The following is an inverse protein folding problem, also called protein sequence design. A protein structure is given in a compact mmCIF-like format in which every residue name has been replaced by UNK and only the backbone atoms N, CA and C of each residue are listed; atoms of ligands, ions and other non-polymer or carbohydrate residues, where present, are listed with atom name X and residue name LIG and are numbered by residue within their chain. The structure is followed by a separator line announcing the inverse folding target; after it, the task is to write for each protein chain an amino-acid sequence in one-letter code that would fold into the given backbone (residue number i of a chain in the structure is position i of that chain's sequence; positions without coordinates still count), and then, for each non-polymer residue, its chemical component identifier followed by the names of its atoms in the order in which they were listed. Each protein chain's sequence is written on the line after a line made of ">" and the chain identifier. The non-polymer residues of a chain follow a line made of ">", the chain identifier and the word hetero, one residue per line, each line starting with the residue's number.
data_IF_468181849775
#
_entry.id   IF_468181849775
#
_cell.length_a   1.000
_cell.length_b   1.000
_cell.length_c   1.000
_cell.angle_alpha   90.00
_cell.angle_beta   90.00
_cell.angle_gamma   90.00
#
_symmetry.space_group_name_H-M   'P 1'
#
loop_
_entity.id
_entity.type
_entity.pdbx_description
1 polymer ?
#
# COMPACT_ATOMS: atom_id res chain seq x y z
N UNK A 1 42.12 61.32 -10.18
CA UNK A 1 40.93 61.66 -10.91
C UNK A 1 40.82 61.48 -12.74
N UNK A 2 40.34 60.26 -12.68
CA UNK A 2 40.29 60.02 -14.40
C UNK A 2 38.86 59.17 -14.42
N UNK A 3 37.85 60.29 -15.33
CA UNK A 3 36.56 59.99 -15.44
C UNK A 3 36.30 59.38 -16.63
N UNK A 4 35.70 57.92 -16.72
CA UNK A 4 35.72 56.94 -17.26
C UNK A 4 34.32 57.38 -18.58
N UNK A 5 34.20 57.90 -19.33
CA UNK A 5 32.89 58.21 -20.01
C UNK A 5 32.73 56.52 -20.77
N UNK A 6 31.36 56.03 -20.71
CA UNK A 6 30.92 55.16 -21.03
C UNK A 6 30.16 55.09 -22.50
N UNK A 7 30.31 55.32 -23.19
CA UNK A 7 29.15 55.36 -24.45
C UNK A 7 28.27 54.60 -24.14
N UNK A 8 27.16 54.70 -24.75
CA UNK A 8 25.90 53.88 -25.13
C UNK A 8 26.16 54.12 -26.35
N UNK A 9 25.64 52.56 -27.24
CA UNK A 9 25.42 52.19 -28.42
C UNK A 9 24.03 52.45 -28.72
N UNK A 10 23.61 53.08 -29.69
CA UNK A 10 22.05 53.12 -30.02
C UNK A 10 21.83 52.17 -30.69
N UNK A 11 20.15 51.79 -30.42
CA UNK A 11 19.35 50.75 -31.17
C UNK A 11 19.26 51.28 -32.36
N UNK A 12 19.28 50.42 -33.47
CA UNK A 12 18.68 50.57 -34.59
C UNK A 12 16.70 50.67 -34.83
N UNK A 13 16.48 51.39 -35.59
CA UNK A 13 15.17 51.38 -35.37
C UNK A 13 14.31 50.44 -36.42
N UNK A 14 13.23 49.55 -36.16
CA UNK A 14 12.64 48.58 -36.77
C UNK A 14 11.54 49.03 -37.58
N UNK A 15 11.95 49.27 -38.91
CA UNK A 15 10.82 49.65 -40.04
C UNK A 15 9.61 48.60 -39.86
N UNK A 16 8.78 48.95 -39.81
CA UNK A 16 7.47 48.44 -40.11
C UNK A 16 7.07 48.40 -41.58
N UNK A 17 7.60 47.48 -42.04
CA UNK A 17 7.07 46.76 -43.58
C UNK A 17 5.70 45.77 -43.82
N UNK A 18 5.05 46.15 -43.94
CA UNK A 18 3.49 45.46 -43.74
C UNK A 18 4.17 44.64 -45.16
N UNK A 19 4.17 42.96 -44.75
CA UNK A 19 3.98 42.12 -45.79
C UNK A 19 2.66 41.53 -46.10
N UNK A 20 2.52 42.00 -47.24
CA UNK A 20 1.16 41.39 -47.90
C UNK A 20 0.92 40.18 -47.85
N UNK A 21 1.59 39.12 -47.64
CA UNK A 21 1.74 37.44 -47.88
C UNK A 21 0.99 36.95 -46.46
N UNK A 22 0.86 37.36 -45.85
CA UNK A 22 0.27 37.29 -44.52
C UNK A 22 -1.56 36.84 -44.43
N UNK A 23 -1.85 37.63 -45.09
CA UNK A 23 -3.18 37.23 -45.62
C UNK A 23 -3.80 35.94 -46.52
N UNK A 24 -2.52 35.25 -46.96
CA UNK A 24 -2.98 33.97 -47.71
C UNK A 24 -3.20 33.08 -46.88
N UNK A 25 -2.28 32.78 -46.01
CA UNK A 25 -2.46 31.93 -44.42
C UNK A 25 -3.37 31.54 -43.61
N UNK A 26 -4.41 32.56 -44.02
CA UNK A 26 -5.45 32.85 -43.34
C UNK A 26 -6.77 32.10 -43.66
N UNK A 27 -6.60 31.91 -44.80
CA UNK A 27 -7.42 30.93 -45.73
C UNK A 27 -7.68 29.82 -46.10
N UNK A 28 -6.51 29.15 -45.76
CA UNK A 28 -5.90 27.57 -45.88
C UNK A 28 -6.73 27.02 -44.31
N UNK A 29 -7.22 27.81 -43.58
CA UNK A 29 -7.46 26.89 -41.99
C UNK A 29 -9.12 26.70 -42.09
N UNK A 30 -9.93 27.13 -42.60
CA UNK A 30 -11.15 27.06 -42.43
C UNK A 30 -11.69 25.88 -42.80
N UNK A 31 -11.26 25.08 -43.45
CA UNK A 31 -11.64 24.22 -44.75
C UNK A 31 -11.46 22.45 -43.02
N UNK A 32 -10.76 22.69 -42.75
CA UNK A 32 -10.07 21.15 -41.88
C UNK A 32 -11.52 21.11 -40.74
N UNK A 33 -12.25 21.69 -40.45
CA UNK A 33 -13.35 21.37 -38.86
C UNK A 33 -14.63 21.09 -39.90
N UNK A 34 -14.27 19.51 -40.44
CA UNK A 34 -15.78 18.91 -40.04
C UNK A 34 -15.96 17.51 -40.39
N UNK A 35 -15.18 17.18 -39.48
CA UNK A 35 -15.27 15.88 -38.87
C UNK A 35 -15.44 15.90 -37.70
N UNK A 36 -16.42 16.22 -37.05
CA UNK A 36 -16.95 15.77 -35.96
C UNK A 36 -17.68 14.44 -35.97
N UNK A 37 -16.97 13.52 -35.77
CA UNK A 37 -17.50 11.70 -35.68
C UNK A 37 -18.51 11.73 -34.54
N UNK A 38 -19.74 11.59 -34.49
CA UNK A 38 -20.56 11.84 -33.47
C UNK A 38 -20.41 10.29 -33.66
N UNK A 39 -19.54 9.38 -32.19
CA UNK A 39 -19.63 8.56 -31.91
C UNK A 39 -21.27 8.43 -31.06
N UNK A 40 -22.40 7.66 -31.83
CA UNK A 40 -23.37 7.85 -31.69
C UNK A 40 -23.55 6.60 -29.88
N UNK A 41 -23.64 6.82 -29.06
CA UNK A 41 -23.54 5.74 -28.15
C UNK A 41 -25.12 5.23 -27.99
N UNK A 42 -24.76 4.29 -28.26
CA UNK A 42 -26.06 3.15 -28.25
C UNK A 42 -26.42 2.73 -26.93
N UNK A 43 -27.37 3.41 -26.03
CA UNK A 43 -27.87 2.88 -25.42
C UNK A 43 -28.40 1.73 -25.60
N UNK A 44 -27.98 0.54 -24.93
CA UNK A 44 -28.43 -0.81 -25.08
C UNK A 44 -28.92 -1.08 -23.53
N UNK A 45 -30.39 -0.96 -23.49
CA UNK A 45 -31.12 -1.09 -22.63
C UNK A 45 -31.53 -2.71 -22.50
N UNK A 46 -30.50 -3.85 -21.87
CA UNK A 46 -30.52 -4.94 -21.83
C UNK A 46 -32.00 -5.05 -20.82
N UNK A 47 -33.16 -6.09 -21.16
CA UNK A 47 -34.38 -6.20 -20.10
C UNK A 47 -33.74 -6.75 -19.65
N UNK A 48 -34.09 -6.47 -18.00
CA UNK A 48 -33.65 -7.44 -16.83
C UNK A 48 -34.50 -8.91 -16.85
N UNK A 49 -34.41 -10.07 -17.34
CA UNK A 49 -34.77 -10.80 -17.18
C UNK A 49 -34.18 -11.45 -15.82
N UNK A 50 -35.37 -11.71 -14.93
CA UNK A 50 -35.17 -12.13 -13.84
C UNK A 50 -34.56 -13.52 -13.89
N UNK A 51 -33.32 -13.76 -13.82
CA UNK A 51 -32.56 -14.85 -13.99
C UNK A 51 -32.19 -14.54 -12.56
N UNK A 52 -33.06 -15.70 -11.72
CA UNK A 52 -32.38 -15.87 -10.24
C UNK A 52 -30.97 -16.71 -10.22
N UNK A 53 -29.87 -15.45 -10.48
CA UNK A 53 -28.58 -15.70 -10.43
C UNK A 53 -28.75 -15.68 -9.24
N UNK A 54 -28.07 -16.62 -8.52
CA UNK A 54 -27.66 -16.86 -7.40
C UNK A 54 -25.87 -16.26 -7.57
N UNK A 55 -26.11 -14.62 -7.06
CA UNK A 55 -25.47 -14.05 -7.40
C UNK A 55 -24.33 -14.11 -6.04
N UNK A 56 -23.07 -14.98 -6.40
CA UNK A 56 -21.70 -15.40 -5.74
C UNK A 56 -21.69 -13.63 -6.49
N UNK A 57 -21.84 -12.69 -5.57
CA UNK A 57 -21.95 -10.95 -5.20
C UNK A 57 -20.71 -11.70 -4.03
N UNK A 58 -19.01 -11.40 -4.47
CA UNK A 58 -18.38 -11.12 -3.20
C UNK A 58 -18.42 -10.28 -2.12
N UNK A 59 -20.04 -10.61 -2.16
CA UNK A 59 -20.35 -9.30 -0.49
C UNK A 59 -18.70 -9.42 0.31
N UNK A 60 -18.49 -8.64 0.53
CA UNK A 60 -17.92 -8.46 1.65
C UNK A 60 -18.49 -8.31 3.05
N UNK A 61 -18.94 -10.34 3.22
CA UNK A 61 -19.39 -10.32 4.59
C UNK A 61 -18.29 -10.62 5.71
N UNK A 62 -18.46 -9.41 6.41
CA UNK A 62 -17.76 -9.28 7.73
C UNK A 62 -17.83 -10.67 8.31
N UNK A 63 -16.26 -11.62 8.30
CA UNK A 63 -16.37 -12.73 9.22
C UNK A 63 -17.12 -12.87 10.36
N UNK A 64 -17.90 -13.72 11.04
CA UNK A 64 -18.72 -13.64 12.22
C UNK A 64 -17.98 -13.73 13.00
N UNK A 65 -17.70 -12.90 14.27
CA UNK A 65 -17.25 -12.72 15.44
C UNK A 65 -16.11 -13.63 16.27
N UNK A 66 -17.03 -15.16 15.80
CA UNK A 66 -16.01 -15.84 16.31
C UNK A 66 -15.18 -16.98 15.75
N UNK A 67 -15.01 -16.11 14.25
CA UNK A 67 -14.23 -16.30 13.18
C UNK A 67 -12.53 -15.38 13.16
N UNK A 68 -13.08 -14.14 13.98
CA UNK A 68 -11.97 -13.08 14.05
C UNK A 68 -11.04 -13.59 15.01
N UNK A 69 -9.42 -13.46 14.59
CA UNK A 69 -8.53 -13.37 15.32
C UNK A 69 -8.45 -12.61 16.82
N UNK A 70 -8.21 -13.02 17.77
CA UNK A 70 -7.89 -11.75 18.96
C UNK A 70 -6.38 -11.27 18.80
N UNK A 71 -6.12 -10.39 19.53
CA UNK A 71 -4.63 -9.44 19.43
C UNK A 71 -4.62 -8.68 20.79
N UNK A 72 -3.87 -8.34 20.89
CA UNK A 72 -2.80 -7.33 22.51
C UNK A 72 -2.91 -5.97 21.54
N UNK A 73 -3.39 -4.62 21.66
CA UNK A 73 -3.15 -3.67 21.13
C UNK A 73 -1.91 -2.86 22.80
N UNK A 74 -0.52 -2.42 21.80
CA UNK A 74 0.09 -1.56 22.39
C UNK A 74 -0.52 -0.88 23.06
N UNK A 75 -0.17 -0.43 24.35
CA UNK A 75 -0.96 0.88 25.18
C UNK A 75 -0.88 1.93 25.07
N UNK A 76 -0.19 2.11 24.09
CA UNK A 76 0.56 3.62 23.86
C UNK A 76 -0.49 3.82 22.55
N UNK A 77 -1.01 2.73 21.57
CA UNK A 77 -1.83 3.21 20.75
C UNK A 77 -3.22 3.76 20.61
N UNK A 78 -3.65 4.00 20.13
CA UNK A 78 -5.51 4.75 20.05
C UNK A 78 -6.02 4.25 19.69
N UNK A 79 -7.15 3.97 20.02
CA UNK A 79 -8.26 3.15 19.01
C UNK A 79 -9.14 4.66 18.15
N UNK A 80 -8.91 4.36 16.40
CA UNK A 80 -9.84 5.04 15.60
C UNK A 80 -10.69 4.67 15.09
N UNK A 81 -11.86 5.44 14.57
CA UNK A 81 -13.10 4.83 13.95
C UNK A 81 -13.04 4.14 12.88
N UNK A 82 -13.81 3.32 12.79
CA UNK A 82 -13.03 2.25 11.58
C UNK A 82 -13.73 2.32 9.75
N UNK A 83 -13.10 2.50 9.34
CA UNK A 83 -13.39 2.76 8.04
C UNK A 83 -14.08 1.42 7.52
N UNK A 84 -14.42 1.37 6.14
CA UNK A 84 -15.88 0.07 5.60
C UNK A 84 -14.82 -0.40 4.95
N UNK A 85 -13.24 -0.74 5.04
CA UNK A 85 -12.50 -1.52 4.68
C UNK A 85 -11.47 -2.66 5.93
N UNK A 86 -11.62 -1.62 7.13
CA UNK A 86 -10.96 -1.91 8.35
C UNK A 86 -11.37 -2.69 9.00
N UNK A 87 -10.84 -3.38 10.16
CA UNK A 87 -11.18 -4.80 11.06
C UNK A 87 -11.16 -4.10 12.36
N UNK A 88 -10.34 -3.21 12.22
CA UNK A 88 -9.53 -2.75 13.22
C UNK A 88 -7.93 -0.97 12.76
N UNK A 89 -8.74 -0.08 13.63
CA UNK A 89 -7.98 1.04 13.88
C UNK A 89 -7.16 2.25 14.89
N UNK A 90 -5.95 1.98 14.68
CA UNK A 90 -5.22 2.90 15.78
C UNK A 90 -4.19 3.75 15.24
N UNK A 91 -3.90 4.96 16.18
CA UNK A 91 -2.94 5.79 15.57
C UNK A 91 -2.14 6.31 16.78
N UNK A 92 -1.22 5.97 16.57
CA UNK A 92 0.44 6.11 17.37
C UNK A 92 0.77 7.48 17.32
N UNK A 93 0.98 8.21 18.59
CA UNK A 93 1.85 9.49 18.65
C UNK A 93 3.11 9.39 18.92
N UNK A 94 3.82 10.31 18.09
CA UNK A 94 5.19 11.06 18.21
C UNK A 94 5.45 11.86 18.84
N UNK A 95 6.43 12.17 18.59
CA UNK A 95 7.02 13.71 19.41
C UNK A 95 7.34 14.62 17.65
N UNK A 96 6.89 15.93 18.31
CA UNK A 96 6.96 17.10 16.94
C UNK A 96 5.63 16.91 15.79
N UNK A 97 4.67 16.42 16.64
CA UNK A 97 2.98 16.03 16.33
C UNK A 97 2.94 15.03 14.84
N UNK A 98 3.56 14.02 14.87
CA UNK A 98 3.85 12.98 14.30
C UNK A 98 2.81 11.83 14.70
N UNK A 99 2.55 11.47 13.96
CA UNK A 99 1.74 10.13 14.01
C UNK A 99 1.94 9.05 13.16
N UNK A 100 1.51 7.62 13.20
CA UNK A 100 1.73 7.01 12.66
C UNK A 100 0.06 6.52 12.59
N UNK A 101 -0.15 5.90 11.56
CA UNK A 101 -1.90 5.00 11.20
C UNK A 101 -1.54 3.41 11.17
N UNK A 102 -1.84 2.65 11.80
CA UNK A 102 -2.64 1.52 12.02
C UNK A 102 -3.49 1.14 11.46
N UNK A 103 -3.75 -0.23 10.73
CA UNK A 103 -4.93 -0.96 10.06
C UNK A 103 -4.89 -2.48 10.39
N UNK A 104 -5.86 -2.82 10.81
CA UNK A 104 -6.12 -4.54 10.40
C UNK A 104 -7.18 -4.40 9.41
N UNK A 105 -6.77 -5.28 7.87
CA UNK A 105 -7.76 -5.44 6.86
C UNK A 105 -8.08 -6.76 7.23
N UNK A 106 -8.68 -7.54 6.24
CA UNK A 106 -8.97 -8.94 5.85
C UNK A 106 -9.79 -9.18 5.10
N UNK A 107 -9.69 -9.75 3.55
CA UNK A 107 -10.00 -10.00 2.52
C UNK A 107 -10.36 -11.90 2.60
N UNK A 108 -10.94 -12.22 1.35
CA UNK A 108 -11.32 -13.90 1.42
C UNK A 108 -10.49 -14.04 0.27
N UNK A 109 -9.73 -15.21 0.44
CA UNK A 109 -8.97 -15.91 -0.03
C UNK A 109 -7.76 -15.67 -0.24
N UNK A 110 -6.87 -15.28 -1.08
CA UNK A 110 -5.24 -15.04 -1.36
C UNK A 110 -5.44 -13.27 -1.63
N UNK A 111 -6.67 -12.55 -2.00
CA UNK A 111 -6.65 -11.01 -1.91
C UNK A 111 -5.80 -10.50 -3.26
N UNK A 112 -5.36 -10.96 -4.07
CA UNK A 112 -4.80 -10.41 -5.28
C UNK A 112 -2.99 -10.93 -4.82
N UNK A 113 -2.67 -12.31 -4.02
CA UNK A 113 -1.53 -12.34 -3.72
C UNK A 113 -0.68 -11.44 -3.24
N UNK A 114 0.48 -12.17 -2.15
CA UNK A 114 1.46 -11.33 -1.56
C UNK A 114 2.15 -10.32 -2.09
N UNK A 115 2.82 -10.63 -3.34
CA UNK A 115 3.43 -9.80 -4.43
C UNK A 115 2.91 -8.46 -5.15
N UNK A 116 1.69 -9.00 -5.41
CA UNK A 116 0.72 -7.53 -5.79
C UNK A 116 0.64 -6.41 -4.60
N UNK A 117 0.24 -7.06 -3.21
CA UNK A 117 -0.22 -5.78 -2.21
C UNK A 117 1.03 -5.01 -1.78
N UNK A 118 2.50 -6.03 -1.55
CA UNK A 118 3.18 -5.45 -1.17
C UNK A 118 4.07 -4.22 -2.56
N UNK A 119 3.87 -5.04 -3.58
CA UNK A 119 4.33 -4.09 -4.63
C UNK A 119 3.35 -2.69 -4.69
N UNK A 120 2.08 -2.62 -4.53
CA UNK A 120 1.36 -1.50 -3.69
C UNK A 120 1.68 -0.70 -2.88
N UNK A 121 2.37 -1.34 -1.71
CA UNK A 121 2.63 -0.82 -0.72
C UNK A 121 3.71 -0.03 -0.95
N UNK A 122 4.42 -0.63 -1.94
CA UNK A 122 6.05 0.18 -2.47
C UNK A 122 5.49 1.49 -3.19
N UNK A 123 4.63 1.01 -4.11
CA UNK A 123 4.26 2.65 -4.86
C UNK A 123 3.82 3.74 -4.20
N UNK A 124 3.09 2.95 -2.75
CA UNK A 124 2.56 4.28 -1.95
C UNK A 124 3.49 5.25 -1.22
N UNK A 125 4.81 4.78 -1.09
CA UNK A 125 6.08 5.35 -1.00
C UNK A 125 7.36 5.32 -1.98
N UNK A 126 6.38 5.72 -3.73
CA UNK A 126 7.24 5.92 -4.38
C UNK A 126 8.54 4.92 -4.44
N UNK A 127 8.81 3.77 -4.48
CA UNK A 127 9.20 2.58 -4.58
C UNK A 127 9.23 1.91 -6.00
N UNK A 128 10.03 1.46 -6.97
CA UNK A 128 9.77 0.81 -8.21
C UNK A 128 9.01 -0.75 -7.52
N UNK A 129 8.92 -1.22 -8.68
CA UNK A 129 7.90 -2.78 -8.70
C UNK A 129 8.89 -3.75 -8.71
N UNK A 130 8.73 -4.57 -7.79
CA UNK A 130 10.14 -5.34 -7.69
C UNK A 130 8.84 -6.93 -8.44
N UNK A 131 9.91 -7.65 -9.24
CA UNK A 131 9.86 -9.03 -9.67
C UNK A 131 9.53 -9.93 -8.16
N UNK A 132 9.14 -11.19 -8.51
CA UNK A 132 8.97 -11.97 -7.63
C UNK A 132 10.15 -12.34 -6.42
N UNK A 133 11.66 -12.78 -7.53
CA UNK A 133 12.73 -13.14 -6.72
C UNK A 133 13.30 -12.04 -5.69
N UNK A 134 13.23 -10.85 -6.25
CA UNK A 134 13.61 -9.69 -6.40
C UNK A 134 13.25 -8.90 -4.92
N UNK A 135 11.47 -9.62 -4.44
CA UNK A 135 10.88 -8.73 -3.59
C UNK A 135 11.06 -10.11 -2.82
N UNK A 136 11.14 -11.34 -3.08
CA UNK A 136 11.56 -12.36 -1.83
C UNK A 136 13.08 -12.26 -0.91
N UNK A 137 13.53 -11.61 -1.47
CA UNK A 137 15.31 -11.34 -0.79
C UNK A 137 14.98 -10.04 -0.21
N UNK A 138 13.79 -9.46 -0.48
CA UNK A 138 13.57 -7.69 0.60
C UNK A 138 12.66 -8.25 2.12
N UNK A 139 12.22 -9.31 2.17
CA UNK A 139 11.02 -9.83 2.92
C UNK A 139 11.18 -10.64 3.68
N UNK A 140 10.51 -10.38 5.35
CA UNK A 140 11.41 -11.16 6.43
C UNK A 140 9.88 -12.25 6.28
N UNK A 141 9.96 -13.78 6.80
CA UNK A 141 9.10 -15.07 6.94
C UNK A 141 9.27 -15.00 8.20
N UNK A 142 8.17 -15.03 9.36
CA UNK A 142 8.06 -15.59 10.24
C UNK A 142 6.48 -16.10 10.55
N UNK A 143 6.68 -17.20 11.82
CA UNK A 143 5.48 -17.68 12.08
C UNK A 143 4.95 -17.08 13.04
N UNK A 144 3.43 -16.99 13.21
CA UNK A 144 2.60 -16.54 14.37
C UNK A 144 1.35 -17.05 14.45
N UNK A 145 1.53 -17.81 15.81
CA UNK A 145 0.26 -18.95 16.20
C UNK A 145 0.39 -19.60 14.81
N UNK A 146 0.97 -20.40 14.30
CA UNK A 146 0.91 -21.46 13.36
C UNK A 146 0.57 -21.00 11.85
N UNK A 147 0.49 -19.79 11.80
CA UNK A 147 0.08 -19.03 10.13
C UNK A 147 1.58 -18.25 9.41
N UNK A 148 1.61 -18.98 8.61
CA UNK A 148 2.53 -18.02 7.76
C UNK A 148 2.88 -16.49 7.62
N UNK A 149 3.73 -15.68 8.14
CA UNK A 149 3.36 -14.24 8.21
C UNK A 149 4.45 -14.12 7.60
N UNK A 150 4.72 -12.87 6.22
CA UNK A 150 5.42 -11.96 5.98
C UNK A 150 5.16 -10.39 5.69
N UNK A 151 6.62 -10.45 6.89
CA UNK A 151 6.66 -8.86 6.77
C UNK A 151 8.01 -7.95 5.90
N UNK A 152 7.30 -6.50 5.82
CA UNK A 152 7.92 -6.16 4.73
C UNK A 152 8.11 -4.39 5.55
N UNK A 153 9.11 -3.66 4.89
CA UNK A 153 9.52 -2.69 5.82
C UNK A 153 9.53 -2.00 4.34
N UNK A 154 9.40 -0.97 4.01
CA UNK A 154 9.89 0.24 3.17
C UNK A 154 9.46 1.79 3.14
N UNK A 155 10.22 2.24 2.52
CA UNK A 155 10.31 3.78 2.64
C UNK A 155 10.88 4.55 1.37
N UNK A 156 10.04 5.73 1.04
CA UNK A 156 10.57 6.79 0.21
C UNK A 156 11.52 6.67 -0.09
N UNK A 157 12.56 6.71 -1.28
CA UNK A 157 14.12 6.63 -1.27
C UNK A 157 14.35 8.15 -0.77
N UNK A 158 15.45 7.93 -0.62
CA UNK A 158 16.31 9.21 -0.05
C UNK A 158 16.35 10.59 -0.29
N UNK A 159 16.33 11.63 -0.24
CA UNK A 159 15.90 12.77 -0.35
C UNK A 159 14.84 13.23 -0.77
N UNK A 160 13.69 12.45 -0.60
CA UNK A 160 12.11 12.91 -1.30
C UNK A 160 11.81 14.12 0.27
N UNK A 161 11.11 15.52 -0.59
CA UNK A 161 10.56 16.20 0.43
C UNK A 161 9.82 15.80 1.19
N UNK A 162 8.86 14.85 1.01
CA UNK A 162 7.81 14.19 1.91
C UNK A 162 8.40 12.58 2.11
N UNK A 163 9.27 12.48 3.54
CA UNK A 163 9.79 10.94 3.31
C UNK A 163 8.03 10.43 4.54
N UNK A 164 7.98 9.41 3.92
CA UNK A 164 7.12 8.37 4.29
C UNK A 164 7.77 6.94 3.98
N UNK A 165 7.02 6.05 5.07
CA UNK A 165 7.44 4.81 5.77
C UNK A 165 6.28 3.82 5.33
N UNK A 166 6.40 2.74 4.63
CA UNK A 166 4.86 1.76 5.26
C UNK A 166 5.92 -0.01 6.36
N UNK A 167 5.09 -0.25 7.61
CA UNK A 167 5.78 -1.19 8.00
C UNK A 167 4.58 -2.11 7.71
N UNK A 168 4.40 -3.55 7.35
CA UNK A 168 3.22 -4.36 6.91
C UNK A 168 3.38 -5.87 7.19
N UNK A 169 2.66 -6.34 7.64
CA UNK A 169 2.39 -7.90 7.85
C UNK A 169 1.42 -8.30 6.91
N UNK A 170 1.50 -9.53 6.22
CA UNK A 170 0.58 -10.21 4.90
C UNK A 170 0.71 -11.54 6.24
N UNK A 171 -0.79 -12.23 6.79
CA UNK A 171 -0.67 -13.27 7.15
C UNK A 171 -1.89 -14.26 6.32
N UNK A 172 -1.61 -15.13 6.19
CA UNK A 172 -2.65 -16.40 5.14
C UNK A 172 -2.90 -17.18 5.87
N UNK A 173 -4.52 -17.26 5.90
CA UNK A 173 -5.19 -18.41 6.51
C UNK A 173 -5.52 -19.24 5.38
N UNK A 174 -5.94 -20.32 6.01
CA UNK A 174 -6.74 -21.34 4.27
C UNK A 174 -7.50 -20.46 3.78
N UNK A 175 -8.44 -19.82 4.27
CA UNK A 175 -9.99 -19.25 3.64
C UNK A 175 -9.38 -17.73 3.54
N UNK A 176 -8.28 -16.72 4.14
CA UNK A 176 -8.60 -15.20 4.46
C UNK A 176 -7.29 -14.79 4.28
N UNK A 177 -6.81 -13.89 3.96
CA UNK A 177 -5.23 -13.10 3.72
C UNK A 177 -5.63 -11.48 5.12
N UNK A 178 -5.14 -11.57 5.64
CA UNK A 178 -5.14 -10.54 6.65
C UNK A 178 -3.85 -10.03 6.04
N UNK A 179 -4.10 -7.93 7.15
CA UNK A 179 -3.21 -7.12 6.45
C UNK A 179 -3.21 -6.52 7.63
N UNK A 180 -1.93 -6.50 8.38
CA UNK A 180 -1.37 -5.34 9.17
C UNK A 180 -0.70 -4.21 8.74
N UNK A 181 -1.46 -3.05 8.40
CA UNK A 181 -0.30 -2.28 8.11
C UNK A 181 -0.32 -0.66 9.01
N UNK A 182 1.16 -0.39 9.12
CA UNK A 182 1.54 0.65 9.89
C UNK A 182 1.98 1.78 8.83
N UNK A 183 1.52 3.17 8.31
CA UNK A 183 2.48 4.35 8.21
C UNK A 183 2.31 5.32 8.33
N UNK A 184 3.00 6.39 8.08
CA UNK A 184 3.74 7.51 8.43
C UNK A 184 5.32 7.94 8.09
N UNK A 185 5.79 9.10 8.60
CA UNK A 185 7.07 9.68 9.09
C UNK A 185 8.02 8.81 8.75
N UNK A 186 9.09 8.15 8.32
CA UNK A 186 9.89 7.28 9.04
C UNK A 186 10.61 7.43 10.65
N UNK A 187 10.71 8.30 11.25
CA UNK A 187 10.79 8.56 12.56
C UNK A 187 10.09 7.73 13.60
N UNK A 188 8.76 8.53 13.57
CA UNK A 188 7.63 7.59 13.78
C UNK A 188 7.33 5.85 14.10
N UNK A 189 7.55 5.50 12.67
CA UNK A 189 7.57 4.50 12.14
C UNK A 189 8.19 3.53 13.17
N UNK A 190 9.93 4.01 12.85
CA UNK A 190 10.98 3.43 13.60
C UNK A 190 11.09 3.28 15.26
N UNK A 191 10.09 4.29 15.76
CA UNK A 191 9.97 4.43 17.33
C UNK A 191 8.98 3.54 17.90
N UNK A 192 8.16 2.87 16.70
CA UNK A 192 7.15 2.39 16.86
C UNK A 192 7.37 0.77 16.35
N UNK A 193 8.45 0.66 15.70
CA UNK A 193 8.56 -1.16 14.58
C UNK A 193 8.66 -1.52 15.64
N UNK A 194 8.82 -1.87 16.97
CA UNK A 194 8.75 -3.15 18.07
C UNK A 194 7.07 -3.66 18.54
N UNK A 195 6.95 -2.13 18.86
CA UNK A 195 5.07 -2.16 19.18
C UNK A 195 4.24 -2.76 18.04
N UNK A 196 5.02 -2.47 17.13
CA UNK A 196 3.90 -3.58 15.71
C UNK A 196 4.51 -4.91 15.62
N UNK A 197 5.93 -4.94 15.50
CA UNK A 197 6.52 -6.49 15.78
C UNK A 197 5.21 -7.58 16.78
N UNK A 198 5.44 -6.53 17.86
CA UNK A 198 4.99 -7.37 19.49
C UNK A 198 3.36 -7.53 18.78
N UNK A 199 2.64 -6.53 18.61
CA UNK A 199 1.13 -6.47 18.09
C UNK A 199 1.15 -7.58 16.77
N UNK A 200 1.78 -7.83 15.82
CA UNK A 200 1.40 -8.75 14.94
C UNK A 200 1.78 -10.56 15.43
N UNK A 201 2.71 -10.52 16.64
CA UNK A 201 2.99 -11.58 16.89
C UNK A 201 2.06 -11.99 18.63
N UNK A 202 1.05 -10.86 18.68
CA UNK A 202 -0.02 -11.05 19.48
C UNK A 202 -1.37 -11.78 18.75
N UNK A 203 -1.13 -11.77 17.57
CA UNK A 203 -2.73 -12.55 16.95
C UNK A 203 -2.66 -13.79 17.12
N UNK A 204 -3.83 -13.93 17.55
CA UNK A 204 -4.24 -15.58 17.89
C UNK A 204 -5.55 -16.22 17.09
N UNK A 205 -5.35 -16.79 16.51
CA UNK A 205 -6.55 -17.40 15.30
C UNK A 205 -7.85 -18.61 15.86
N UNK A 206 -8.73 -18.29 16.11
CA UNK A 206 -9.71 -19.28 16.34
C UNK A 206 -9.54 -20.15 15.35
N UNK A 207 -10.01 -21.97 15.89
CA UNK A 207 -8.93 -23.16 14.70
C UNK A 207 -7.67 -23.25 14.50
N UNK A 208 -6.35 -22.56 14.87
CA UNK A 208 -5.41 -23.19 14.24
C UNK A 208 -4.87 -24.48 15.48
N UNK A 209 -4.88 -25.62 15.31
CA UNK A 209 -4.11 -26.54 16.24
C UNK A 209 -3.17 -25.67 17.11
N UNK A 210 -3.28 -25.89 18.23
CA UNK A 210 -2.36 -25.50 19.10
C UNK A 210 -0.79 -26.30 18.85
N UNK A 211 -0.29 -25.08 19.43
CA UNK A 211 1.35 -26.01 18.92
C UNK A 211 1.84 -26.59 19.85
N UNK A 212 1.67 -27.63 19.52
CA UNK A 212 1.84 -29.13 21.33
C UNK A 212 3.06 -28.39 21.50
N UNK A 213 3.54 -27.67 22.71
CA UNK A 213 4.50 -27.96 23.38
C UNK A 213 4.99 -29.19 23.68
N UNK A 214 5.66 -29.92 22.32
CA UNK A 214 6.64 -30.54 22.37
C UNK A 214 8.02 -30.02 23.32
N UNK A 215 7.56 -30.18 24.87
CA UNK A 215 8.63 -30.27 25.79
C UNK A 215 9.37 -31.23 25.60
N UNK A 216 10.55 -31.25 25.21
CA UNK A 216 11.69 -32.43 25.27
C UNK A 216 11.91 -33.16 26.32
N UNK A 217 11.07 -34.18 26.32
CA UNK A 217 11.26 -35.64 26.99
C UNK A 217 12.70 -35.91 26.92
N UNK A 218 13.40 -35.72 27.83
CA UNK A 218 14.74 -36.07 28.40
C UNK A 218 14.20 -37.58 28.35
N UNK A 219 14.62 -38.08 27.69
CA UNK A 219 14.93 -39.90 27.79
C UNK A 219 16.12 -40.51 28.93
N UNK A 220 15.97 -40.87 29.72
CA UNK A 220 16.85 -41.33 30.54
C UNK A 220 17.03 -42.38 30.38
N UNK A 221 18.15 -42.96 29.58
CA UNK A 221 18.21 -44.22 29.11
C UNK A 221 19.27 -45.22 30.01
N UNK A 222 18.58 -45.80 30.16
CA UNK A 222 18.59 -46.91 31.91
C UNK A 222 19.98 -47.77 30.99
N UNK A 223 20.98 -47.76 31.38
CA UNK A 223 21.80 -48.68 31.74
C UNK A 223 21.73 -50.13 32.23
N UNK A 224 21.04 -51.03 31.54
CA UNK A 224 21.38 -51.98 32.23
C UNK A 224 22.84 -52.76 31.96
N UNK A 225 23.34 -53.10 32.66
CA UNK A 225 24.23 -53.74 32.80
C UNK A 225 24.13 -55.28 33.30
N UNK A 226 23.96 -56.48 32.54
CA UNK A 226 24.04 -57.74 33.20
C UNK A 226 24.99 -58.82 32.62
N UNK A 227 25.44 -59.09 33.26
CA UNK A 227 26.92 -59.89 33.38
C UNK A 227 26.91 -61.36 32.42
#
# INVERSE_FOLDING_TARGET
>A
MTALLFVHPGRPAVSNGIQPWRWLLFLSAALFCSSCNQSKITVYRIPKESVAIETSSGSLVPAPPSMLPKWTVPSEWKEQPLSEMRLASFKAEGSGGQSADISVSSFPGDAGGIESNINRWRGQVHQAVLDADSLAKTLERVTVDGVPVVLVDVQTPEGAEKPDRVIGAVLRTADRTWFIKMTGAPGILQAQAENFKQFVNSFRFPNQPEASDESVGSGKAKSTNDK
#
